data_IF_146609142336
#
_entry.id   IF_146609142336
#
_cell.length_a   1.000
_cell.length_b   1.000
_cell.length_c   1.000
_cell.angle_alpha   90.00
_cell.angle_beta   90.00
_cell.angle_gamma   90.00
#
_symmetry.space_group_name_H-M   'P 1'
#
loop_
_entity.id
_entity.type
_entity.pdbx_description
1 polymer ?
#
# COMPACT_ATOMS: atom_id res chain seq x y z
N UNK A 1 6.98 -18.83 -36.47
CA UNK A 1 7.45 -18.52 -35.49
C UNK A 1 6.26 -18.62 -34.33
N UNK A 2 6.51 -19.00 -32.98
CA UNK A 2 5.84 -18.56 -31.86
C UNK A 2 5.78 -17.80 -31.68
N UNK A 3 4.34 -17.68 -31.10
CA UNK A 3 4.27 -16.12 -30.77
C UNK A 3 4.57 -15.77 -29.12
N UNK A 4 4.73 -14.42 -28.68
CA UNK A 4 4.96 -13.86 -27.62
C UNK A 4 4.30 -14.98 -26.21
N UNK A 5 3.12 -15.00 -26.42
CA UNK A 5 2.03 -15.87 -25.47
C UNK A 5 2.70 -17.47 -25.62
N UNK A 6 3.01 -18.33 -26.68
CA UNK A 6 3.43 -19.38 -26.96
C UNK A 6 4.52 -19.36 -26.07
N UNK A 7 5.57 -18.67 -26.12
CA UNK A 7 6.89 -18.87 -25.47
C UNK A 7 6.54 -18.66 -23.72
N UNK A 8 5.82 -17.57 -23.15
CA UNK A 8 5.59 -17.44 -21.91
C UNK A 8 4.77 -19.13 -21.40
N UNK A 9 3.91 -19.11 -22.47
CA UNK A 9 2.87 -20.55 -21.73
C UNK A 9 3.66 -21.54 -21.64
N UNK A 10 4.94 -21.68 -22.90
CA UNK A 10 5.57 -22.77 -22.67
C UNK A 10 7.11 -22.81 -21.31
N UNK A 11 7.27 -21.59 -21.01
CA UNK A 11 7.88 -21.09 -19.91
C UNK A 11 7.19 -21.34 -18.67
N UNK A 12 6.12 -20.75 -18.64
CA UNK A 12 5.29 -21.08 -17.00
C UNK A 12 5.24 -22.39 -17.28
N UNK A 13 4.93 -23.92 -18.10
CA UNK A 13 4.67 -24.61 -17.78
C UNK A 13 5.67 -25.73 -17.47
N UNK A 14 7.19 -25.22 -18.08
CA UNK A 14 8.43 -25.79 -17.42
C UNK A 14 8.39 -25.54 -15.83
N UNK A 15 7.86 -24.43 -15.56
CA UNK A 15 8.28 -24.13 -13.97
C UNK A 15 6.96 -25.39 -13.11
N UNK A 16 5.55 -25.10 -14.05
CA UNK A 16 4.53 -25.99 -13.11
C UNK A 16 4.20 -27.07 -14.18
N UNK A 17 5.53 -28.19 -14.01
CA UNK A 17 4.91 -29.23 -15.07
C UNK A 17 3.61 -30.15 -14.82
N UNK A 18 3.16 -29.76 -13.66
CA UNK A 18 2.02 -31.08 -13.51
C UNK A 18 0.77 -30.22 -12.84
N UNK A 19 0.57 -28.82 -13.24
CA UNK A 19 -0.76 -28.13 -12.79
C UNK A 19 -1.62 -27.93 -14.26
N UNK A 20 -2.30 -28.32 -13.87
CA UNK A 20 -3.83 -27.78 -15.53
C UNK A 20 -4.35 -26.33 -15.09
N UNK A 21 -4.18 -26.24 -14.24
CA UNK A 21 -4.51 -24.46 -13.83
C UNK A 21 -3.81 -23.93 -12.46
N UNK A 22 -3.03 -23.12 -13.30
CA UNK A 22 -2.47 -21.68 -12.30
C UNK A 22 -2.21 -20.77 -12.07
N UNK A 23 -3.19 -20.82 -10.85
CA UNK A 23 -3.94 -19.50 -9.66
C UNK A 23 -2.80 -18.72 -9.98
N UNK A 24 -2.92 -17.05 -10.38
CA UNK A 24 -2.58 -15.88 -10.22
C UNK A 24 -1.85 -15.30 -8.77
N UNK A 25 -2.39 -15.94 -8.13
CA UNK A 25 -2.61 -15.82 -6.42
C UNK A 25 -3.20 -16.88 -5.75
N UNK A 26 -2.11 -17.19 -4.77
CA UNK A 26 -3.49 -18.70 -3.65
C UNK A 26 -2.43 -18.10 -2.30
N UNK A 27 -3.08 -17.67 -1.48
CA UNK A 27 -2.89 -17.83 0.02
C UNK A 27 -2.05 -19.46 0.44
N UNK A 28 -0.75 -19.46 1.33
CA UNK A 28 -0.37 -20.46 1.54
C UNK A 28 0.04 -20.52 3.02
N UNK A 29 -0.76 -21.76 3.73
CA UNK A 29 -1.07 -21.89 5.05
C UNK A 29 -0.08 -23.40 5.23
N UNK A 30 1.19 -22.53 5.69
CA UNK A 30 2.32 -23.33 6.08
C UNK A 30 2.61 -23.68 7.51
N UNK A 31 2.60 -22.76 8.75
CA UNK A 31 2.91 -22.79 9.54
C UNK A 31 1.54 -23.06 10.62
N UNK A 32 2.04 -22.55 11.37
CA UNK A 32 1.05 -22.46 12.64
C UNK A 32 -0.18 -21.24 12.81
N UNK A 33 -0.75 -21.27 11.36
CA UNK A 33 -2.01 -20.43 11.35
C UNK A 33 -3.21 -20.93 11.65
N UNK A 34 -3.26 -22.51 11.17
CA UNK A 34 -4.12 -23.21 11.80
C UNK A 34 -4.54 -23.36 13.49
N UNK A 35 -3.22 -23.01 14.15
CA UNK A 35 -2.91 -23.58 15.31
C UNK A 35 -3.82 -21.87 16.24
N UNK A 36 -3.47 -21.06 15.56
CA UNK A 36 -3.34 -19.69 16.43
C UNK A 36 -4.73 -19.16 16.10
N UNK A 37 -5.45 -19.49 15.12
CA UNK A 37 -6.73 -19.17 15.13
C UNK A 37 -7.87 -20.49 16.17
N UNK A 38 -6.84 -21.31 15.92
CA UNK A 38 -8.18 -21.94 16.96
C UNK A 38 -7.53 -21.33 18.32
N UNK A 39 -6.30 -21.10 18.84
CA UNK A 39 -6.33 -21.11 20.32
C UNK A 39 -7.01 -19.55 20.14
N UNK A 40 -7.20 -18.49 19.22
CA UNK A 40 -8.48 -17.80 19.46
C UNK A 40 -9.44 -17.84 20.06
N UNK A 41 -10.40 -19.09 19.04
CA UNK A 41 -11.53 -19.60 19.12
C UNK A 41 -11.47 -19.94 20.52
N UNK A 42 -10.12 -20.96 21.05
CA UNK A 42 -10.61 -21.85 22.55
C UNK A 42 -10.86 -20.39 23.57
N UNK A 43 -10.02 -19.87 23.35
CA UNK A 43 -9.89 -18.46 24.27
C UNK A 43 -10.98 -17.42 24.57
N UNK A 44 -11.85 -17.41 23.26
CA UNK A 44 -12.55 -16.31 23.14
C UNK A 44 -12.44 -15.10 22.86
N UNK A 45 -11.02 -14.54 22.62
CA UNK A 45 -10.40 -13.57 22.33
C UNK A 45 -10.21 -13.17 20.81
N UNK A 46 -11.81 -13.23 20.32
CA UNK A 46 -11.93 -13.08 18.55
C UNK A 46 -12.43 -11.76 18.12
N UNK A 47 -12.10 -11.24 19.28
CA UNK A 47 -12.11 -9.30 18.80
C UNK A 47 -11.02 -8.92 17.93
N UNK A 48 -11.35 -7.45 17.89
CA UNK A 48 -10.07 -6.75 17.93
C UNK A 48 -8.97 -6.38 18.84
N UNK A 49 -9.19 -7.36 20.00
CA UNK A 49 -8.01 -7.12 21.13
C UNK A 49 -7.61 -8.49 21.65
N UNK A 50 -6.35 -8.99 21.80
CA UNK A 50 -5.57 -10.54 21.86
C UNK A 50 -4.50 -10.71 21.64
N UNK A 51 -3.94 -11.35 22.00
CA UNK A 51 -2.84 -11.60 22.48
C UNK A 51 -2.02 -11.65 20.60
N UNK A 52 -2.48 -12.16 20.00
CA UNK A 52 -1.57 -11.88 18.62
C UNK A 52 -2.30 -10.84 18.20
N UNK A 53 -2.65 -9.91 18.46
CA UNK A 53 -2.47 -8.41 18.22
C UNK A 53 -1.32 -7.98 18.21
N UNK A 54 -1.04 -8.23 19.66
CA UNK A 54 0.12 -7.56 20.28
C UNK A 54 1.31 -8.39 19.69
N UNK A 55 1.74 -9.63 19.95
CA UNK A 55 2.71 -10.23 19.09
C UNK A 55 2.64 -9.95 17.73
N UNK A 56 1.78 -9.51 16.77
CA UNK A 56 1.52 -9.19 15.51
C UNK A 56 2.73 -7.72 14.79
N UNK A 57 2.66 -6.99 15.77
CA UNK A 57 2.65 -5.60 16.34
C UNK A 57 4.25 -5.67 16.76
N UNK A 58 4.30 -6.87 17.60
CA UNK A 58 5.41 -6.56 17.90
C UNK A 58 6.82 -7.07 16.97
N UNK A 59 6.36 -8.73 16.35
CA UNK A 59 6.94 -9.18 15.15
C UNK A 59 7.08 -8.39 13.96
N UNK A 60 6.46 -7.77 13.68
CA UNK A 60 6.67 -6.63 12.67
C UNK A 60 7.25 -4.83 12.76
N UNK A 61 7.43 -4.99 14.14
CA UNK A 61 8.25 -3.81 14.66
C UNK A 61 9.50 -4.13 14.49
N UNK A 62 9.96 -5.22 14.99
CA UNK A 62 11.35 -5.91 14.67
C UNK A 62 11.58 -6.32 13.24
N UNK A 63 10.49 -6.51 12.59
CA UNK A 63 11.05 -6.84 11.21
C UNK A 63 11.45 -6.17 10.01
N UNK A 64 10.25 -4.74 10.66
CA UNK A 64 10.53 -3.46 9.82
C UNK A 64 11.61 -2.43 10.31
N UNK A 65 12.27 -2.51 12.07
CA UNK A 65 13.01 -1.86 12.43
C UNK A 65 12.08 -0.74 12.97
N UNK A 66 10.64 -0.50 12.57
CA UNK A 66 10.19 0.72 13.24
C UNK A 66 9.49 0.35 14.75
N UNK A 67 9.93 1.84 15.27
CA UNK A 67 9.74 1.84 16.66
C UNK A 67 8.37 1.47 17.40
N UNK A 68 7.02 1.86 16.29
CA UNK A 68 6.14 1.64 16.90
C UNK A 68 5.46 0.90 15.68
N UNK A 69 4.37 0.08 15.44
CA UNK A 69 3.58 -0.41 14.59
C UNK A 69 1.65 -0.85 15.37
N UNK A 70 1.17 -0.29 14.18
CA UNK A 70 -0.05 -0.51 15.13
C UNK A 70 -1.07 -1.50 13.79
N UNK A 71 -1.72 -2.55 14.45
CA UNK A 71 -2.46 -3.67 12.87
C UNK A 71 -3.56 -3.15 13.28
N UNK A 72 -4.14 -2.93 11.87
CA UNK A 72 -5.32 -2.45 11.01
C UNK A 72 -6.06 -3.28 10.41
N UNK A 73 -7.21 -3.23 10.04
CA UNK A 73 -8.20 -4.17 9.45
C UNK A 73 -7.84 -4.69 8.02
N UNK A 74 -7.32 -3.46 6.98
CA UNK A 74 -6.84 -3.28 5.98
C UNK A 74 -6.13 -2.40 5.85
N UNK A 75 -4.68 -2.64 4.47
CA UNK A 75 -3.91 -1.66 3.94
C UNK A 75 -5.09 -0.03 3.85
N UNK A 76 -5.85 0.03 3.02
CA UNK A 76 -7.04 1.05 2.94
C UNK A 76 -6.72 1.54 4.18
N UNK A 77 -7.09 1.23 5.35
CA UNK A 77 -7.78 1.53 6.64
C UNK A 77 -6.54 2.49 6.92
N UNK A 78 -5.09 1.67 7.15
CA UNK A 78 -3.76 2.30 7.75
C UNK A 78 -3.36 3.71 6.86
N UNK A 79 -3.39 3.57 5.82
CA UNK A 79 -3.47 4.26 4.98
C UNK A 79 -3.82 6.08 5.41
N UNK A 80 -5.66 5.82 5.75
CA UNK A 80 -6.77 6.46 5.73
C UNK A 80 -6.18 7.37 6.90
N UNK A 81 -6.13 6.50 8.08
CA UNK A 81 -5.75 6.73 9.63
C UNK A 81 -4.07 7.62 9.08
N UNK A 82 -3.51 7.04 8.73
CA UNK A 82 -2.15 7.85 8.47
C UNK A 82 -2.07 8.80 8.21
N UNK A 83 -3.10 9.61 6.88
CA UNK A 83 -2.97 10.68 6.66
C UNK A 83 -3.77 11.56 7.48
N UNK A 84 -5.31 11.31 8.27
CA UNK A 84 -5.90 12.08 9.27
C UNK A 84 -4.76 12.22 10.30
N UNK A 85 -4.00 11.18 10.92
CA UNK A 85 -2.44 11.53 12.11
C UNK A 85 -2.10 12.78 11.45
N UNK A 86 -1.51 13.19 10.00
CA UNK A 86 -0.58 13.52 9.47
C UNK A 86 -1.44 15.10 9.49
N UNK A 87 -2.53 15.46 9.57
CA UNK A 87 -3.70 16.30 9.42
C UNK A 87 -4.17 16.33 8.52
N UNK A 88 -4.12 15.55 7.32
CA UNK A 88 -4.97 15.95 6.15
C UNK A 88 -6.30 16.35 6.36
N UNK A 89 -6.71 17.00 5.61
CA UNK A 89 -8.25 17.15 5.19
C UNK A 89 -8.75 17.91 4.11
N UNK A 90 -9.65 18.40 4.11
CA UNK A 90 -10.96 18.97 2.66
C UNK A 90 -9.81 19.80 1.82
N UNK A 91 -9.12 20.55 2.60
CA UNK A 91 -8.16 22.09 1.78
C UNK A 91 -6.68 21.18 1.41
N UNK A 92 -5.97 20.27 1.57
CA UNK A 92 -5.28 19.82 1.58
C UNK A 92 -5.19 19.22 -0.07
N UNK A 93 -3.48 19.04 -0.52
CA UNK A 93 -3.54 18.40 -1.88
C UNK A 93 -2.65 17.42 -1.41
N UNK A 94 -2.68 15.81 -1.28
CA UNK A 94 -1.89 15.01 -1.26
C UNK A 94 -1.12 14.15 -3.02
N UNK A 95 0.28 14.37 -2.86
CA UNK A 95 0.67 13.75 -4.12
C UNK A 95 0.77 12.13 -3.88
N UNK A 96 0.52 11.76 -5.18
CA UNK A 96 0.74 10.33 -5.25
C UNK A 96 0.99 9.83 -6.78
N UNK A 97 1.02 8.87 -7.43
CA UNK A 97 1.80 8.41 -8.44
C UNK A 97 -0.19 7.65 -9.39
N UNK A 98 0.38 7.95 -10.47
CA UNK A 98 -1.26 7.38 -11.21
C UNK A 98 -1.40 5.89 -11.38
N UNK A 99 -0.14 4.95 -11.32
CA UNK A 99 0.09 4.00 -11.55
C UNK A 99 0.21 3.04 -10.36
N UNK A 100 -0.92 2.81 -9.45
CA UNK A 100 -1.00 2.45 -8.02
C UNK A 100 -2.40 1.58 -7.93
N UNK A 101 -2.07 1.00 -6.55
CA UNK A 101 -3.51 -0.07 -6.11
C UNK A 101 -4.94 1.21 -5.92
N UNK A 102 -6.07 1.37 -5.92
CA UNK A 102 -7.05 2.29 -5.80
C UNK A 102 -7.15 2.82 -4.49
N UNK A 103 -6.92 2.00 -3.51
CA UNK A 103 -6.67 1.94 -2.26
C UNK A 103 -6.10 3.52 -1.88
N UNK A 104 -4.91 4.03 -2.30
CA UNK A 104 -3.66 4.65 -2.32
C UNK A 104 -4.87 6.24 -2.23
N UNK A 105 -5.90 6.46 -3.27
CA UNK A 105 -6.35 7.35 -3.77
C UNK A 105 -7.92 7.76 -3.05
N UNK A 106 -7.92 6.74 -2.76
CA UNK A 106 -9.38 6.03 -1.87
C UNK A 106 -9.37 6.94 -0.33
N UNK A 107 -8.08 6.77 0.14
CA UNK A 107 -7.66 7.06 1.60
C UNK A 107 -7.52 8.66 1.42
N UNK A 108 -6.60 8.83 0.23
CA UNK A 108 -6.75 10.53 0.43
C UNK A 108 -8.31 11.09 0.20
N UNK A 109 -9.04 10.60 -0.79
CA UNK A 109 -10.58 11.20 -1.05
C UNK A 109 -11.60 10.93 0.66
N UNK A 110 -11.04 9.83 1.23
CA UNK A 110 -11.93 9.53 2.58
C UNK A 110 -11.27 10.70 3.72
N UNK A 111 -10.25 11.01 3.60
CA UNK A 111 -9.93 12.82 4.60
C UNK A 111 -10.69 13.87 4.05
N UNK A 112 -11.12 13.57 2.26
CA UNK A 112 -12.28 14.85 1.82
C UNK A 112 -10.63 15.99 0.91
N UNK A 113 -9.74 15.29 1.16
CA UNK A 113 -8.16 15.98 0.57
C UNK A 113 -8.29 15.90 -1.00
N UNK A 114 -7.35 16.02 -1.49
CA UNK A 114 -7.47 16.19 -3.32
C UNK A 114 -6.32 15.82 -3.53
N UNK A 115 -6.43 14.23 -4.55
CA UNK A 115 -5.09 13.60 -4.94
C UNK A 115 -4.16 14.13 -5.77
N UNK A 116 -3.26 15.00 -5.98
CA UNK A 116 -2.49 15.35 -7.31
C UNK A 116 -1.98 13.96 -7.99
N UNK A 117 -2.05 13.60 -9.27
CA UNK A 117 -1.35 12.65 -9.83
C UNK A 117 -0.33 13.30 -10.40
N UNK A 118 0.97 12.50 -9.88
CA UNK A 118 2.39 12.41 -10.93
C UNK A 118 2.83 11.30 -11.41
N UNK A 119 3.85 11.76 -12.31
CA UNK A 119 4.00 10.44 -13.40
C UNK A 119 4.99 9.53 -12.93
N UNK A 120 4.80 8.16 -13.18
CA UNK A 120 5.61 7.37 -12.79
C UNK A 120 7.03 6.85 -13.50
N UNK A 121 8.52 6.38 -12.84
CA UNK A 121 9.26 5.98 -13.83
C UNK A 121 9.50 4.79 -14.56
N UNK A 122 9.77 4.55 -15.72
CA UNK A 122 9.53 3.91 -16.63
C UNK A 122 9.82 2.17 -16.13
N UNK A 123 11.36 2.27 -15.52
CA UNK A 123 11.94 1.46 -15.09
C UNK A 123 11.89 0.52 -13.67
N UNK A 124 11.36 1.76 -13.00
CA UNK A 124 11.33 1.08 -11.55
C UNK A 124 9.58 0.87 -10.97
N UNK A 125 8.53 1.77 -12.16
CA UNK A 125 7.20 2.09 -12.09
C UNK A 125 6.58 2.56 -10.52
N UNK A 126 7.22 3.02 -10.31
CA UNK A 126 7.63 4.19 -8.97
C UNK A 126 7.11 5.68 -9.38
N UNK A 127 6.94 5.92 -8.51
CA UNK A 127 6.31 7.45 -8.44
C UNK A 127 7.93 8.50 -9.06
N UNK A 128 7.96 9.18 -10.20
CA UNK A 128 9.32 9.51 -10.98
C UNK A 128 9.75 10.70 -9.96
N UNK A 129 10.88 10.65 -9.80
CA UNK A 129 11.18 11.48 -8.51
C UNK A 129 11.47 12.87 -9.75
N UNK A 130 11.81 12.63 -10.67
CA UNK A 130 12.09 13.79 -11.94
C UNK A 130 11.00 14.40 -12.14
N UNK A 131 9.93 14.04 -12.39
CA UNK A 131 8.30 14.52 -12.55
C UNK A 131 8.01 14.83 -11.53
N UNK A 132 8.03 14.82 -10.11
CA UNK A 132 7.93 15.08 -8.83
C UNK A 132 8.31 16.47 -8.67
N UNK A 133 10.12 16.24 -9.11
CA UNK A 133 10.84 17.79 -8.82
C UNK A 133 10.23 18.50 -9.82
N UNK A 134 9.93 18.36 -10.93
CA UNK A 134 9.43 19.73 -12.11
C UNK A 134 8.03 20.05 -11.74
N UNK A 135 6.68 19.03 -11.22
CA UNK A 135 5.98 19.14 -10.73
C UNK A 135 5.99 20.60 -9.45
N UNK A 136 6.97 20.17 -8.38
CA UNK A 136 7.23 21.09 -7.16
C UNK A 136 7.64 22.11 -8.10
N UNK A 137 8.50 22.19 -8.88
CA UNK A 137 9.10 23.68 -9.34
C UNK A 137 8.43 24.67 -9.94
N UNK A 138 7.30 23.83 -10.97
CA UNK A 138 6.50 24.78 -11.56
C UNK A 138 5.41 25.08 -10.85
N UNK A 139 4.47 24.48 -10.20
CA UNK A 139 3.46 23.77 -9.61
C UNK A 139 3.18 25.15 -8.55
N UNK A 140 3.99 24.74 -7.61
CA UNK A 140 4.32 25.29 -6.04
C UNK A 140 5.25 26.03 -5.60
N UNK A 141 5.11 26.61 -4.80
CA UNK A 141 5.84 27.81 -3.76
C UNK A 141 5.67 27.57 -2.60
N UNK A 142 6.69 27.79 -1.49
CA UNK A 142 6.35 27.80 -0.07
C UNK A 142 6.56 28.96 0.31
N UNK A 143 5.59 29.28 0.83
CA UNK A 143 5.15 30.98 1.54
C UNK A 143 5.57 31.19 2.82
N UNK A 144 5.09 32.49 3.07
CA UNK A 144 5.82 33.00 4.26
C UNK A 144 4.98 32.17 5.87
N UNK A 145 3.99 31.45 6.02
CA UNK A 145 3.85 30.32 6.70
C UNK A 145 4.80 29.10 6.72
N UNK A 146 5.44 29.21 5.78
CA UNK A 146 6.51 27.42 6.37
C UNK A 146 5.64 26.51 5.23
N UNK A 147 4.96 26.87 4.69
CA UNK A 147 3.83 25.61 4.12
C UNK A 147 4.29 25.87 2.54
N UNK A 148 4.11 24.27 1.83
CA UNK A 148 3.92 24.57 0.57
C UNK A 148 2.28 24.44 0.16
N UNK A 149 2.66 25.53 -1.31
CA UNK A 149 1.26 25.70 -1.74
C UNK A 149 1.44 25.74 -3.17
N UNK A 150 0.06 25.11 -3.85
CA UNK A 150 0.04 25.24 -5.05
C UNK A 150 -0.78 26.07 -5.85
N UNK A 151 0.30 26.81 -6.80
CA UNK A 151 0.07 28.38 -7.34
C UNK A 151 -0.99 28.51 -8.54
N UNK A 152 -1.71 27.30 -8.57
CA UNK A 152 -3.07 26.92 -9.20
C UNK A 152 -4.25 26.74 -8.88
N UNK A 153 -4.37 26.07 -7.72
CA UNK A 153 -5.47 25.58 -6.87
C UNK A 153 -5.86 26.39 -5.64
N UNK A 154 -4.32 27.52 -4.77
CA UNK A 154 -4.77 28.15 -4.38
C UNK A 154 -3.66 29.63 -4.24
#
# INVERSE_FOLDING_TARGET
MATLSQEFERYVRKIFPAQDYIPLHAPQFRGNERQYVLDTLESTFVSSVGNYVDKFELAIAEFTGSQYVIATNTGTSALHIALMLCGVGKEDEVVTQSLTFVGTSNAIRYCGAHPVFVDVERETLGLSPKKLAEFLEENTEVRDDGLCWNRVSN
#
